data_IF_722573057701
#
_entry.id   IF_722573057701
#
_cell.length_a   1.000
_cell.length_b   1.000
_cell.length_c   1.000
_cell.angle_alpha   90.00
_cell.angle_beta   90.00
_cell.angle_gamma   90.00
#
_symmetry.space_group_name_H-M   'P 1'
#
loop_
_entity.id
_entity.type
_entity.pdbx_description
1 polymer ?
#
# COMPACT_ATOMS: atom_id res chain seq x y z
N UNK A 1 13.44 -3.69 7.58
CA UNK A 1 11.95 -4.09 7.32
C UNK A 1 12.48 -5.05 6.17
N UNK A 2 12.18 -6.61 6.79
CA UNK A 2 11.83 -7.52 5.29
C UNK A 2 10.70 -7.46 4.56
N UNK A 3 10.51 -7.24 3.11
CA UNK A 3 9.32 -6.72 2.77
C UNK A 3 8.49 -8.04 2.71
N UNK A 4 7.47 -7.99 4.01
CA UNK A 4 6.39 -8.89 4.07
C UNK A 4 5.78 -8.89 2.72
N UNK A 5 5.49 -10.12 2.46
CA UNK A 5 4.24 -10.39 1.53
C UNK A 5 3.05 -9.79 1.44
N UNK A 6 2.68 -9.87 2.99
CA UNK A 6 1.41 -9.26 3.57
C UNK A 6 1.42 -7.81 2.83
N UNK A 7 2.30 -7.30 3.22
CA UNK A 7 2.21 -5.63 2.89
C UNK A 7 1.71 -5.40 1.59
N UNK A 8 2.04 -6.18 0.68
CA UNK A 8 1.38 -5.64 -0.62
C UNK A 8 -0.59 -6.03 -0.29
N UNK A 9 -0.39 -7.15 0.56
CA UNK A 9 -2.07 -7.50 0.26
C UNK A 9 -3.37 -7.30 1.53
N UNK A 10 -2.36 -6.94 2.44
CA UNK A 10 -3.19 -6.51 3.77
C UNK A 10 -2.81 -5.15 4.32
N UNK A 11 -3.73 -4.59 4.95
CA UNK A 11 -3.19 -2.77 5.76
C UNK A 11 -1.84 -3.22 6.60
N UNK A 12 -0.99 -2.40 6.90
CA UNK A 12 0.14 -2.38 7.91
C UNK A 12 -0.11 -2.92 9.41
N UNK A 13 -1.77 -2.36 9.56
CA UNK A 13 -2.57 -2.78 10.76
C UNK A 13 -2.45 -4.44 11.34
N UNK A 14 -3.14 -4.82 10.10
CA UNK A 14 -3.03 -6.17 9.80
C UNK A 14 -1.62 -6.92 10.32
N UNK A 15 -0.73 -6.79 9.70
CA UNK A 15 0.39 -7.25 9.57
C UNK A 15 0.69 -7.32 11.18
N UNK A 16 0.67 -6.20 11.57
CA UNK A 16 1.24 -5.54 12.94
C UNK A 16 0.55 -6.38 13.92
N UNK A 17 -0.74 -6.62 13.61
CA UNK A 17 -1.40 -7.25 14.66
C UNK A 17 -1.05 -9.11 15.02
N UNK A 18 -0.82 -9.59 13.16
CA UNK A 18 -0.47 -10.77 13.40
C UNK A 18 0.97 -11.09 14.35
N UNK A 19 1.86 -10.04 14.17
CA UNK A 19 2.94 -9.91 14.90
C UNK A 19 2.85 -9.99 15.95
N UNK A 20 1.81 -9.11 17.03
CA UNK A 20 1.52 -9.06 18.23
C UNK A 20 0.98 -9.87 18.79
N UNK A 21 -0.18 -10.24 18.42
CA UNK A 21 -1.04 -11.46 18.85
C UNK A 21 -1.12 -12.61 18.75
N UNK A 22 -0.03 -13.04 17.30
CA UNK A 22 -0.10 -14.52 17.00
C UNK A 22 -1.19 -15.14 16.11
N UNK A 23 -0.79 -15.89 15.31
CA UNK A 23 -1.80 -16.43 14.17
C UNK A 23 -3.52 -16.61 14.49
N UNK A 24 -3.43 -17.50 15.73
CA UNK A 24 -4.64 -17.83 15.97
C UNK A 24 -5.95 -16.37 16.20
N UNK A 25 -5.40 -15.63 16.78
CA UNK A 25 -5.94 -14.33 17.02
C UNK A 25 -6.36 -13.66 15.49
N UNK A 26 -5.29 -13.66 15.13
CA UNK A 26 -5.19 -12.90 13.31
C UNK A 26 -6.37 -14.13 12.83
N UNK A 27 -6.26 -14.80 13.14
CA UNK A 27 -7.62 -15.63 12.28
C UNK A 27 -8.74 -14.96 12.21
N UNK A 28 -9.39 -15.31 13.82
CA UNK A 28 -10.54 -14.87 13.96
C UNK A 28 -10.79 -13.56 13.35
N UNK A 29 -9.84 -12.06 13.82
CA UNK A 29 -9.44 -11.04 13.34
C UNK A 29 -9.56 -10.69 11.41
N UNK A 30 -9.01 -11.84 11.23
CA UNK A 30 -9.42 -11.46 9.71
C UNK A 30 -10.81 -12.09 9.39
N UNK A 31 -10.86 -13.31 10.16
CA UNK A 31 -12.16 -13.70 9.11
C UNK A 31 -13.51 -12.85 10.10
N UNK A 32 -13.61 -12.19 10.84
CA UNK A 32 -14.68 -11.49 11.35
C UNK A 32 -14.80 -9.90 10.96
N UNK A 33 -15.64 -8.70 11.72
CA UNK A 33 -15.61 -7.61 11.29
C UNK A 33 -15.31 -6.89 12.17
N UNK A 34 -14.43 -5.71 12.26
CA UNK A 34 -13.92 -5.42 13.28
C UNK A 34 -13.52 -3.84 13.33
N UNK A 35 -13.69 -2.82 14.09
CA UNK A 35 -14.08 -1.45 14.00
C UNK A 35 -13.33 -0.77 15.26
N UNK A 36 -12.00 -0.69 15.54
CA UNK A 36 -11.13 -0.31 16.67
C UNK A 36 -9.96 -0.10 16.63
N UNK A 37 -9.26 0.81 17.43
CA UNK A 37 -8.65 1.51 17.37
C UNK A 37 -6.62 0.24 16.81
N UNK A 38 -7.18 -0.51 17.06
CA UNK A 38 -5.94 -1.53 16.71
C UNK A 38 -6.45 -2.30 15.14
N UNK A 39 -7.24 -2.65 14.92
CA UNK A 39 -8.20 -3.26 13.98
C UNK A 39 -8.93 -2.89 13.26
N UNK A 40 -8.79 -1.96 11.84
CA UNK A 40 -10.03 -1.59 11.06
C UNK A 40 -9.90 -2.83 10.15
N UNK A 41 -10.53 -3.97 9.82
CA UNK A 41 -10.97 -5.15 9.07
C UNK A 41 -12.23 -5.40 8.70
N UNK A 42 -12.90 -5.32 7.97
CA UNK A 42 -14.73 -6.24 7.46
C UNK A 42 -14.68 -6.75 6.09
N UNK A 43 -15.37 -6.96 5.74
CA UNK A 43 -16.09 -8.10 5.17
C UNK A 43 -15.85 -7.74 3.42
N UNK A 44 -16.07 -6.05 3.07
CA UNK A 44 -15.65 -5.42 1.96
C UNK A 44 -14.60 -5.34 2.02
N UNK A 45 -13.47 -4.59 2.77
CA UNK A 45 -11.97 -4.71 2.74
C UNK A 45 -11.23 -6.49 1.90
N UNK A 46 -11.65 -7.58 2.93
CA UNK A 46 -11.75 -8.83 2.40
C UNK A 46 -11.88 -9.17 1.11
N UNK A 47 -12.96 -8.94 1.29
CA UNK A 47 -13.93 -9.52 -0.89
C UNK A 47 -12.85 -8.54 -1.82
N UNK A 48 -12.31 -7.31 -1.44
CA UNK A 48 -11.36 -6.16 -2.26
C UNK A 48 -10.24 -6.92 -2.45
N UNK A 49 -9.39 -7.19 -1.55
CA UNK A 49 -8.32 -8.41 -1.07
C UNK A 49 -8.29 -9.49 -1.73
N UNK A 50 -9.51 -10.58 -2.19
CA UNK A 50 -9.67 -11.58 -2.28
C UNK A 50 -9.88 -11.55 -4.23
N UNK A 51 -11.00 -10.33 -4.54
CA UNK A 51 -10.75 -9.72 -5.69
C UNK A 51 -9.61 -9.46 -6.53
N UNK A 52 -8.55 -8.67 -6.12
CA UNK A 52 -7.10 -7.72 -6.97
C UNK A 52 -6.12 -9.16 -6.86
N UNK A 53 -6.30 -9.97 -6.03
CA UNK A 53 -5.20 -11.30 -5.97
C UNK A 53 -6.20 -12.45 -7.11
N UNK A 54 -7.35 -12.27 -6.94
CA UNK A 54 -8.01 -13.38 -8.09
C UNK A 54 -7.60 -12.57 -9.73
N UNK A 55 -7.76 -11.59 -9.57
CA UNK A 55 -7.49 -11.03 -11.06
C UNK A 55 -5.89 -10.72 -11.00
N UNK A 56 -5.07 -10.90 -10.28
CA UNK A 56 -3.62 -10.56 -10.91
C UNK A 56 -3.54 -12.17 -10.67
N UNK A 57 -4.31 -13.14 -10.54
CA UNK A 57 -3.81 -14.57 -11.18
C UNK A 57 -4.32 -14.86 -12.47
N UNK A 58 -4.79 -13.81 -12.70
CA UNK A 58 -6.81 -14.67 -13.72
C UNK A 58 -5.87 -14.77 -14.83
N UNK A 59 -4.85 -14.69 -15.61
CA UNK A 59 -4.05 -14.68 -16.77
C UNK A 59 -3.52 -16.42 -16.80
N UNK A 60 -2.69 -16.81 -15.29
CA UNK A 60 -2.07 -17.83 -15.17
C UNK A 60 -3.53 -18.86 -14.64
N UNK A 61 -4.41 -18.48 -14.28
CA UNK A 61 -5.38 -19.94 -13.63
C UNK A 61 -5.79 -20.64 -14.94
N UNK A 62 -6.10 -19.82 -15.95
CA UNK A 62 -6.04 -21.04 -17.39
C UNK A 62 -5.77 -21.53 -17.97
N UNK A 63 -4.40 -21.04 -17.96
CA UNK A 63 -3.00 -21.69 -18.34
C UNK A 63 -2.44 -22.69 -17.84
N UNK A 64 -2.64 -23.33 -16.61
CA UNK A 64 -2.55 -24.08 -15.62
C UNK A 64 -3.02 -25.22 -16.05
N UNK A 65 -5.01 -24.80 -15.73
CA UNK A 65 -5.76 -25.99 -16.17
C UNK A 65 -5.55 -26.59 -17.81
N UNK A 66 -4.76 -25.74 -18.63
CA UNK A 66 -4.74 -26.45 -19.98
C UNK A 66 -3.06 -27.33 -19.60
N UNK A 67 -2.29 -26.58 -18.71
CA UNK A 67 -0.86 -27.40 -18.82
C UNK A 67 -0.42 -27.58 -16.47
N UNK A 68 -0.63 -28.61 -16.50
CA UNK A 68 -0.25 -28.55 -15.37
C UNK A 68 1.30 -28.24 -14.84
N UNK A 69 2.21 -28.13 -16.04
CA UNK A 69 3.41 -28.16 -16.23
C UNK A 69 4.01 -26.69 -16.31
N UNK A 70 2.78 -25.94 -16.35
CA UNK A 70 3.03 -24.53 -16.51
C UNK A 70 3.76 -23.44 -15.98
N UNK A 71 4.53 -23.17 -15.91
CA UNK A 71 5.78 -22.06 -14.79
C UNK A 71 4.35 -20.94 -15.26
N UNK A 72 4.48 -20.84 -13.67
CA UNK A 72 4.09 -19.47 -12.65
C UNK A 72 5.73 -18.31 -12.91
N UNK A 73 5.08 -17.31 -13.91
CA UNK A 73 6.19 -15.64 -13.92
C UNK A 73 5.73 -15.11 -12.82
N UNK A 74 6.79 -15.06 -11.67
CA UNK A 74 6.31 -14.43 -10.72
C UNK A 74 6.03 -12.76 -10.82
N UNK A 75 5.33 -11.89 -10.64
CA UNK A 75 5.04 -10.25 -10.78
C UNK A 75 4.57 -10.28 -9.02
N UNK A 76 5.50 -8.83 -9.03
CA UNK A 76 5.29 -8.38 -7.77
C UNK A 76 3.77 -7.95 -7.63
N UNK A 77 3.04 -8.02 -6.89
CA UNK A 77 1.43 -7.31 -6.42
C UNK A 77 1.39 -6.17 -6.37
N UNK A 78 0.95 -5.10 -6.93
CA UNK A 78 0.25 -3.35 -6.44
C UNK A 78 -0.57 -3.59 -4.99
N UNK A 79 0.51 -3.16 -4.20
CA UNK A 79 -0.12 -2.86 -3.02
C UNK A 79 -2.01 -2.74 -3.10
N UNK A 80 -2.79 -3.33 -2.40
CA UNK A 80 -4.48 -3.37 -2.25
C UNK A 80 -4.84 -1.63 -1.47
N UNK A 81 -4.95 -0.95 -2.13
CA UNK A 81 -5.51 0.07 -1.11
C UNK A 81 -6.70 0.56 -0.69
N UNK A 82 -7.45 0.56 0.42
CA UNK A 82 -8.28 0.50 1.14
C UNK A 82 -8.94 1.50 1.60
N UNK A 83 -9.97 2.07 0.39
CA UNK A 83 -10.81 3.26 0.67
C UNK A 83 -11.44 3.48 2.41
N UNK A 84 -11.80 2.82 2.84
CA UNK A 84 -12.25 2.53 4.84
C UNK A 84 -11.07 3.12 5.31
N UNK A 85 -9.81 3.00 4.70
CA UNK A 85 -8.55 3.79 5.37
C UNK A 85 -8.02 5.22 4.71
N UNK A 86 -8.61 5.54 4.19
CA UNK A 86 -8.04 6.77 3.77
C UNK A 86 -7.99 7.93 4.72
N UNK A 87 -8.75 7.96 5.60
CA UNK A 87 -8.95 9.13 6.67
C UNK A 87 -8.33 8.98 8.02
N UNK A 88 -7.39 7.67 7.27
CA UNK A 88 -6.94 6.62 8.79
C UNK A 88 -5.17 7.40 8.79
N UNK A 89 -4.49 7.42 9.68
CA UNK A 89 -3.01 7.79 10.52
C UNK A 89 -2.53 6.31 11.14
N UNK A 90 -2.07 5.27 10.51
CA UNK A 90 -1.69 4.12 11.63
C UNK A 90 -0.14 4.76 11.94
N UNK A 91 -0.31 4.47 13.11
CA UNK A 91 0.96 4.51 13.53
C UNK A 91 1.25 3.50 15.22
N UNK A 92 2.57 3.41 14.88
CA UNK A 92 2.87 1.79 16.15
C UNK A 92 2.36 0.86 15.69
N UNK A 93 1.17 0.79 16.76
CA UNK A 93 -0.05 -0.34 16.51
C UNK A 93 -1.19 0.41 16.61
N UNK A 94 -1.39 1.35 16.38
CA UNK A 94 -2.93 2.34 16.34
C UNK A 94 -3.50 2.77 15.37
N UNK A 95 -4.76 3.04 14.80
CA UNK A 95 -5.56 4.08 14.07
C UNK A 95 -5.55 5.58 14.89
N UNK A 96 -4.73 6.10 14.53
CA UNK A 96 -4.68 7.85 15.71
C UNK A 96 -6.00 7.91 15.59
N UNK A 97 -7.16 8.31 14.58
CA UNK A 97 -8.42 9.13 14.47
C UNK A 97 -9.45 8.03 15.30
N UNK A 98 -9.29 6.91 15.40
CA UNK A 98 -9.43 5.70 16.17
C UNK A 98 -9.56 5.97 17.70
N UNK A 99 -8.26 6.40 17.83
CA UNK A 99 -7.80 6.22 19.29
C UNK A 99 -8.32 7.52 19.95
N UNK A 100 -8.33 8.52 19.44
CA UNK A 100 -8.48 9.97 19.40
C UNK A 100 -10.43 9.94 19.52
N UNK A 101 -11.22 8.99 19.10
CA UNK A 101 -12.25 9.32 19.27
C UNK A 101 -12.84 8.65 21.02
N UNK A 102 -12.82 9.46 21.99
CA UNK A 102 -13.27 9.33 23.05
C UNK A 102 -14.62 8.70 23.37
N UNK A 103 -15.55 9.28 22.25
CA UNK A 103 -17.07 9.11 22.73
C UNK A 103 -17.16 7.61 22.09
N UNK A 104 -16.65 7.15 20.97
CA UNK A 104 -16.52 5.48 20.87
C UNK A 104 -15.55 4.52 21.77
N UNK A 105 -14.23 4.75 22.04
CA UNK A 105 -13.72 4.00 22.94
C UNK A 105 -13.14 5.14 23.93
N UNK A 106 -13.73 5.29 24.68
CA UNK A 106 -13.19 5.59 26.35
C UNK A 106 -12.42 5.15 26.95
N UNK A 107 -11.81 5.29 26.93
CA UNK A 107 -10.46 4.70 27.77
C UNK A 107 -10.24 3.53 27.36
N UNK A 108 -9.99 3.31 25.92
CA UNK A 108 -9.02 2.45 24.97
C UNK A 108 -7.16 2.18 25.65
N UNK A 109 -6.64 1.05 26.45
CA UNK A 109 -5.73 0.65 26.87
C UNK A 109 -4.18 0.94 25.75
N UNK A 110 -3.66 1.38 26.34
CA UNK A 110 -2.62 1.59 25.48
C UNK A 110 -1.36 1.29 25.99
N UNK A 111 -1.21 0.44 25.28
CA UNK A 111 0.21 -0.77 25.80
C UNK A 111 1.52 0.09 26.17
N UNK A 112 1.96 0.93 25.09
CA UNK A 112 3.39 1.85 25.24
C UNK A 112 3.41 3.14 25.22
N UNK A 113 3.13 3.44 26.48
CA UNK A 113 2.11 5.11 25.98
C UNK A 113 3.67 6.14 25.36
N UNK A 114 4.71 5.60 25.78
CA UNK A 114 5.86 6.66 25.83
C UNK A 114 6.78 6.17 24.21
N UNK A 115 6.22 4.97 23.97
CA UNK A 115 7.09 5.08 22.29
C UNK A 115 6.18 5.05 21.39
N UNK A 116 4.54 4.99 21.74
CA UNK A 116 3.93 5.19 21.05
C UNK A 116 3.51 6.96 20.63
N UNK A 117 4.10 7.77 21.79
CA UNK A 117 4.57 9.55 21.94
C UNK A 117 5.43 9.71 21.01
N UNK A 118 7.00 9.03 21.26
CA UNK A 118 7.92 9.16 20.37
C UNK A 118 7.27 9.01 18.66
N UNK A 119 7.11 7.76 18.14
CA UNK A 119 7.08 7.07 16.66
C UNK A 119 5.53 8.06 16.33
N UNK A 120 4.75 8.77 17.02
CA UNK A 120 4.07 9.76 16.57
C UNK A 120 4.53 11.13 16.19
N UNK A 121 5.24 11.30 16.92
CA UNK A 121 6.51 12.94 16.78
C UNK A 121 7.51 12.52 15.52
N UNK A 122 7.73 11.22 15.57
CA UNK A 122 8.89 11.04 14.23
C UNK A 122 8.11 11.17 13.06
N UNK A 123 6.81 10.27 13.17
CA UNK A 123 6.07 10.56 11.79
C UNK A 123 5.82 11.88 11.43
N UNK A 124 5.51 12.70 12.63
CA UNK A 124 4.33 13.91 12.49
C UNK A 124 6.37 14.92 11.91
N UNK A 125 7.29 14.79 12.11
CA UNK A 125 8.05 15.47 11.94
C UNK A 125 8.62 15.04 10.31
N UNK A 126 8.72 13.53 9.85
CA UNK A 126 8.49 13.33 8.40
C UNK A 126 7.87 14.12 7.51
N UNK A 127 6.52 14.06 7.95
CA UNK A 127 5.74 14.91 7.42
C UNK A 127 5.79 16.54 6.81
N UNK A 128 6.90 16.93 8.29
CA UNK A 128 6.76 18.29 8.02
C UNK A 128 7.76 18.41 7.37
N UNK A 129 9.20 17.61 7.69
CA UNK A 129 10.58 17.61 6.33
C UNK A 129 10.01 16.90 4.83
N UNK A 130 8.92 17.00 4.47
CA UNK A 130 8.23 16.09 3.32
C UNK A 130 8.94 17.26 2.19
N UNK A 131 9.96 17.10 1.29
CA UNK A 131 10.41 18.04 0.05
C UNK A 131 8.57 17.60 -0.61
N UNK A 132 8.58 18.73 -1.67
CA UNK A 132 7.87 17.82 -2.91
C UNK A 132 8.11 17.28 -4.01
N UNK A 133 7.50 16.12 -4.25
CA UNK A 133 7.61 15.07 -4.92
C UNK A 133 8.89 15.38 -6.57
N UNK A 134 10.11 15.22 -6.80
CA UNK A 134 10.48 15.71 -8.11
C UNK A 134 10.15 15.22 -9.33
N UNK A 135 9.28 14.83 -9.55
CA UNK A 135 8.44 14.36 -10.57
C UNK A 135 7.17 14.47 -11.00
N UNK A 136 6.64 14.95 -12.32
CA UNK A 136 5.13 15.05 -12.66
C UNK A 136 4.79 14.01 -13.05
N UNK A 137 3.14 13.80 -12.69
CA UNK A 137 2.62 12.64 -13.09
C UNK A 137 2.78 12.75 -14.49
N UNK A 138 2.81 13.74 -15.51
CA UNK A 138 3.16 13.51 -16.89
C UNK A 138 4.26 13.16 -16.73
N UNK A 139 5.60 13.09 -16.61
CA UNK A 139 6.70 12.61 -16.46
C UNK A 139 6.09 11.07 -16.13
N UNK A 140 5.73 10.73 -15.57
CA UNK A 140 5.70 9.54 -14.84
C UNK A 140 4.63 8.75 -16.12
N UNK A 141 3.78 9.30 -16.92
CA UNK A 141 3.40 8.80 -17.96
C UNK A 141 4.14 8.26 -19.35
N UNK A 142 5.09 9.18 -19.44
CA UNK A 142 5.95 9.53 -20.52
C UNK A 142 7.07 8.32 -20.29
N UNK A 143 7.13 8.15 -19.48
CA UNK A 143 8.27 7.02 -18.69
C UNK A 143 7.79 5.54 -18.84
N UNK A 144 6.60 6.09 -19.20
CA UNK A 144 6.08 4.36 -19.34
C UNK A 144 5.48 4.03 -20.45
N UNK A 145 5.90 5.48 -21.06
CA UNK A 145 5.13 5.28 -22.70
C UNK A 145 4.20 5.67 -23.18
N UNK A 146 3.42 6.10 -22.12
CA UNK A 146 1.60 7.05 -22.17
C UNK A 146 1.43 8.12 -23.07
N UNK A 147 0.44 8.45 -23.45
CA UNK A 147 0.05 9.63 -23.88
C UNK A 147 -0.52 10.62 -22.50
N UNK A 148 0.20 11.55 -22.07
CA UNK A 148 -0.49 12.30 -21.13
C UNK A 148 -2.08 12.87 -21.54
N UNK A 149 -2.81 12.96 -21.04
CA UNK A 149 -4.26 13.51 -21.14
C UNK A 149 -5.51 13.73 -20.20
N UNK A 150 -6.05 14.32 -20.39
CA UNK A 150 -7.10 14.70 -18.98
C UNK A 150 -8.19 13.44 -18.98
N UNK A 151 -8.11 12.69 -17.63
CA UNK A 151 -8.05 12.11 -17.11
C UNK A 151 -7.86 10.85 -16.63
N UNK A 152 -6.63 10.24 -17.35
CA UNK A 152 -5.12 9.65 -16.54
C UNK A 152 -5.55 8.35 -17.30
N UNK A 153 -5.37 7.56 -16.80
CA UNK A 153 -5.13 5.78 -17.81
C UNK A 153 -5.83 5.02 -16.39
N UNK A 154 -6.54 3.95 -17.21
CA UNK A 154 -7.41 2.61 -16.48
C UNK A 154 -5.60 1.77 -15.74
N UNK A 155 -5.89 1.24 -14.99
CA UNK A 155 -5.27 0.85 -13.85
C UNK A 155 -4.76 -0.52 -14.85
N UNK A 156 -5.59 -1.10 -15.86
CA UNK A 156 -5.11 -1.78 -16.38
C UNK A 156 -4.11 -1.90 -17.58
N UNK A 157 -4.33 -0.43 -18.15
CA UNK A 157 -3.09 -0.18 -19.44
C UNK A 157 -2.17 0.55 -18.60
N UNK A 158 -1.99 0.88 -17.41
CA UNK A 158 -0.91 1.23 -16.84
C UNK A 158 0.05 0.01 -15.84
N UNK A 159 -0.39 -0.83 -15.61
CA UNK A 159 -0.26 -1.97 -15.44
C UNK A 159 0.50 -2.87 -16.89
N UNK A 160 -0.33 -2.73 -17.34
CA UNK A 160 0.44 -3.62 -19.02
C UNK A 160 1.79 -2.88 -19.69
N UNK A 161 1.85 -1.16 -19.15
CA UNK A 161 3.08 -0.53 -19.93
C UNK A 161 4.36 -1.39 -18.66
N UNK A 162 3.67 -1.42 -17.52
CA UNK A 162 4.66 -0.70 -16.57
C UNK A 162 5.30 -2.78 -16.93
N UNK A 163 4.78 -3.52 -16.76
CA UNK A 163 5.20 -5.06 -17.36
C UNK A 163 5.60 -5.48 -18.35
N UNK A 164 5.99 -4.64 -19.22
CA UNK A 164 6.53 -4.75 -20.75
C UNK A 164 7.77 -3.41 -20.88
N UNK A 165 7.88 -2.94 -19.46
CA UNK A 165 9.05 -2.30 -19.28
C UNK A 165 10.23 -2.98 -18.32
N UNK A 166 9.36 -3.57 -17.40
CA UNK A 166 9.95 -4.26 -16.40
C UNK A 166 10.65 -5.93 -16.94
N UNK A 167 9.82 -6.19 -17.97
CA UNK A 167 10.23 -7.40 -18.24
C UNK A 167 11.72 -6.69 -20.11
N UNK A 168 11.34 -5.92 -20.46
CA UNK A 168 12.54 -5.26 -21.20
C UNK A 168 14.09 -4.99 -20.21
N UNK A 169 13.41 -4.63 -18.99
CA UNK A 169 14.93 -3.81 -17.99
C UNK A 169 15.24 -5.04 -16.94
N UNK A 170 14.67 -6.01 -17.10
CA UNK A 170 14.87 -7.10 -16.30
C UNK A 170 16.01 -7.62 -15.86
N UNK A 171 17.13 -7.19 -14.79
CA UNK A 171 18.63 -7.51 -14.63
C UNK A 171 18.85 -9.00 -14.78
N UNK A 172 18.29 -9.70 -14.76
CA UNK A 172 18.41 -11.43 -15.03
C UNK A 172 18.83 -11.81 -16.70
N UNK A 173 17.69 -10.81 -17.69
CA UNK A 173 17.80 -10.70 -18.90
C UNK A 173 18.78 -9.93 -19.80
N UNK A 174 18.86 -8.87 -19.30
CA UNK A 174 19.93 -7.62 -19.40
C UNK A 174 21.05 -7.14 -18.96
N UNK A 175 22.08 -8.21 -18.91
CA UNK A 175 23.47 -7.84 -18.05
C UNK A 175 24.06 -6.04 -18.34
N UNK A 176 23.74 -5.85 -19.05
CA UNK A 176 25.04 -4.23 -19.74
C UNK A 176 23.10 -3.39 -19.01
N UNK A 177 22.07 -3.50 -19.39
CA UNK A 177 20.84 -2.79 -18.93
C UNK A 177 21.18 -2.00 -17.08
N UNK A 178 22.37 -2.23 -16.74
CA UNK A 178 22.75 -2.19 -15.35
C UNK A 178 23.40 -0.91 -15.28
N UNK A 179 23.91 0.15 -16.59
CA UNK A 179 24.40 1.25 -17.00
C UNK A 179 24.15 2.51 -17.23
N UNK A 180 22.63 2.05 -17.76
CA UNK A 180 21.60 3.34 -18.32
C UNK A 180 20.55 3.92 -17.19
N UNK A 181 20.27 3.00 -16.54
CA UNK A 181 19.26 3.32 -15.89
C UNK A 181 18.73 2.62 -14.61
N UNK A 182 20.03 3.40 -13.47
CA UNK A 182 19.85 3.74 -11.88
C UNK A 182 18.16 2.69 -11.41
N UNK A 183 17.68 1.66 -11.17
CA UNK A 183 16.77 1.41 -10.66
C UNK A 183 16.38 2.77 -9.69
N UNK A 184 17.05 3.92 -9.02
CA UNK A 184 16.35 5.13 -8.57
C UNK A 184 15.33 6.03 -9.55
N UNK A 185 15.28 5.71 -11.12
CA UNK A 185 14.42 6.63 -11.47
C UNK A 185 13.44 5.94 -11.67
N UNK A 186 12.85 4.98 -11.36
CA UNK A 186 12.02 4.70 -11.77
C UNK A 186 11.46 3.85 -9.74
N UNK A 187 12.02 4.29 -8.68
CA UNK A 187 11.08 4.46 -7.29
C UNK A 187 10.40 5.99 -7.34
N UNK A 188 10.89 6.83 -8.18
CA UNK A 188 9.34 7.82 -8.48
C UNK A 188 8.67 7.66 -9.44
N UNK A 189 8.31 6.88 -10.09
CA UNK A 189 7.07 6.17 -10.92
C UNK A 189 6.23 5.61 -9.51
N UNK A 190 6.87 4.49 -9.03
CA UNK A 190 6.12 4.24 -7.40
C UNK A 190 5.80 5.11 -7.01
N UNK A 191 6.69 5.74 -6.60
CA UNK A 191 5.97 7.19 -5.37
C UNK A 191 5.13 8.08 -6.31
N UNK A 192 5.35 8.14 -7.26
CA UNK A 192 4.01 9.54 -7.58
C UNK A 192 2.61 8.49 -7.67
N UNK A 193 2.50 7.46 -8.49
CA UNK A 193 1.45 6.40 -8.23
C UNK A 193 1.18 6.40 -6.81
N UNK A 194 2.10 6.26 -5.50
CA UNK A 194 1.81 5.98 -4.26
C UNK A 194 1.25 7.57 -3.08
N UNK A 195 2.06 8.73 -3.94
CA UNK A 195 2.39 9.57 -2.87
C UNK A 195 1.22 11.06 -3.70
N UNK A 196 0.41 11.01 -4.39
CA UNK A 196 -0.25 12.02 -5.10
C UNK A 196 -1.42 12.00 -5.29
N UNK A 197 -1.91 11.46 -3.73
CA UNK A 197 -3.25 11.41 -3.05
C UNK A 197 -3.41 11.96 -1.76
N UNK A 198 -2.03 11.66 -1.38
CA UNK A 198 -2.34 11.64 0.16
C UNK A 198 -1.71 12.93 1.66
N UNK A 199 -0.77 14.29 0.71
CA UNK A 199 -0.38 14.86 1.22
C UNK A 199 -0.56 16.26 1.98
N UNK A 200 -1.74 16.65 1.49
CA UNK A 200 -2.44 17.87 1.37
C UNK A 200 -4.35 18.36 1.93
N UNK A 201 -5.31 16.98 2.09
CA UNK A 201 -6.20 17.22 2.22
C UNK A 201 -6.78 16.80 3.81
N UNK A 202 -5.45 16.01 4.69
CA UNK A 202 -5.91 15.31 5.80
C UNK A 202 -5.59 16.16 7.27
N UNK A 203 -4.49 16.98 7.25
CA UNK A 203 -4.30 18.14 7.90
C UNK A 203 -5.36 19.46 8.63
N UNK A 204 -5.76 19.21 7.26
CA UNK A 204 -7.00 20.73 6.97
C UNK A 204 -7.85 20.44 7.67
N UNK A 205 -8.13 19.06 7.74
CA UNK A 205 -9.87 18.47 8.23
C UNK A 205 -9.53 18.09 10.11
N UNK A 206 -8.57 17.99 10.34
CA UNK A 206 -8.39 17.96 11.72
C UNK A 206 -8.59 19.45 12.89
N UNK A 207 -9.58 20.55 12.97
CA UNK A 207 -9.89 21.62 13.35
C UNK A 207 -9.55 21.69 14.73
N UNK A 208 -7.47 21.53 15.13
CA UNK A 208 -7.21 22.41 16.35
C UNK A 208 -7.09 23.85 15.69
N UNK A 209 -8.18 24.29 16.09
CA UNK A 209 -8.95 25.59 16.46
C UNK A 209 -8.01 25.84 17.81
N UNK A 210 -7.23 27.56 17.15
CA UNK A 210 -6.98 28.06 18.88
C UNK A 210 -7.81 28.19 19.50
#
# INVERSE_FOLDING_TARGET
>A
MQRSILGQLLPEAMVCFLENHGSVKFSETFLGEFDNPEAIWNGEMRRMMIEKIAAHIADFTPRLQSNTRATYQYCAMPVVRYKQLEDELFCNIYYLRHLCDTLRFPDWPIKKPVALLKDVLEEWKKEVDKKPPEMSVDQAYDALGLKTGVGGHEENVVRKAYFKLAQKYHPDKNPDGRVSHTPSQYIPIFSLFYSTIFSLAQIASLGISH
#
